data_IF_289241042945
#
_entry.id   IF_289241042945
#
_cell.length_a   1.000
_cell.length_b   1.000
_cell.length_c   1.000
_cell.angle_alpha   90.00
_cell.angle_beta   90.00
_cell.angle_gamma   90.00
#
_symmetry.space_group_name_H-M   'P 1'
#
loop_
_entity.id
_entity.type
_entity.pdbx_description
1 polymer ?
#
# COMPACT_ATOMS: atom_id res chain seq x y z
N UNK A 1 -41.63 -1.29 0.53
CA UNK A 1 -43.66 -0.98 0.60
C UNK A 1 -43.26 0.49 1.55
N UNK A 2 -42.93 1.90 1.16
CA UNK A 2 -43.53 3.23 1.62
C UNK A 2 -42.82 4.40 0.93
N UNK A 3 -43.59 4.88 0.45
CA UNK A 3 -43.88 5.97 -0.56
C UNK A 3 -44.16 7.23 -0.19
N UNK A 4 -42.18 7.97 -0.37
CA UNK A 4 -42.64 9.36 0.27
C UNK A 4 -42.87 10.79 -1.11
N UNK A 5 -44.39 11.34 -1.25
CA UNK A 5 -44.25 11.96 -2.53
C UNK A 5 -44.04 13.72 -2.61
N UNK A 6 -43.52 13.88 -3.70
CA UNK A 6 -43.35 14.86 -4.47
C UNK A 6 -43.91 16.29 -3.30
N UNK A 7 -44.06 17.56 -3.37
CA UNK A 7 -44.96 18.52 -3.67
C UNK A 7 -44.04 19.37 -5.12
N UNK A 8 -45.74 19.18 -5.92
CA UNK A 8 -45.53 19.70 -7.07
C UNK A 8 -46.30 21.13 -6.34
N UNK A 9 -45.61 22.62 -6.65
CA UNK A 9 -46.48 23.96 -7.68
C UNK A 9 -45.54 24.88 -7.38
N UNK A 10 -45.47 25.93 -8.93
CA UNK A 10 -46.26 26.77 -8.84
C UNK A 10 -45.88 27.44 -9.98
N UNK A 11 -46.54 27.39 -11.15
CA UNK A 11 -46.53 28.36 -12.06
C UNK A 11 -46.91 29.72 -11.91
N UNK A 12 -45.69 30.64 -12.70
CA UNK A 12 -45.71 31.82 -12.91
C UNK A 12 -45.38 32.28 -14.54
N UNK A 13 -46.36 31.71 -15.23
CA UNK A 13 -47.04 32.59 -16.44
C UNK A 13 -46.22 33.91 -16.72
N UNK A 14 -45.27 34.74 -16.77
CA UNK A 14 -44.83 35.87 -16.89
C UNK A 14 -44.87 36.31 -18.72
N UNK A 15 -45.10 37.74 -18.79
CA UNK A 15 -45.34 37.83 -20.08
C UNK A 15 -43.82 38.01 -21.29
N UNK A 16 -44.24 37.36 -22.38
CA UNK A 16 -42.91 37.01 -23.09
C UNK A 16 -42.68 38.64 -24.19
N UNK A 17 -42.00 39.68 -23.18
CA UNK A 17 -41.70 40.52 -24.03
C UNK A 17 -39.98 39.68 -25.18
N UNK A 18 -40.26 39.73 -26.33
CA UNK A 18 -39.38 39.52 -27.22
C UNK A 18 -38.63 40.71 -27.33
N UNK A 19 -37.17 40.59 -26.83
CA UNK A 19 -36.59 41.74 -27.02
C UNK A 19 -35.42 40.85 -27.41
N UNK A 20 -35.91 41.27 -28.76
CA UNK A 20 -34.56 41.41 -30.10
C UNK A 20 -33.06 41.92 -29.34
N UNK A 21 -32.75 41.16 -28.15
CA UNK A 21 -31.23 41.86 -28.20
C UNK A 21 -29.88 41.09 -29.55
N UNK A 22 -29.43 42.30 -29.59
CA UNK A 22 -28.50 41.68 -30.79
C UNK A 22 -27.53 40.22 -30.44
N UNK A 23 -27.69 39.26 -30.67
CA UNK A 23 -26.57 38.42 -30.84
C UNK A 23 -25.13 38.90 -31.10
N UNK A 24 -24.64 39.56 -30.09
CA UNK A 24 -23.53 39.99 -30.44
C UNK A 24 -22.60 38.52 -29.94
N UNK A 25 -22.09 38.13 -30.63
CA UNK A 25 -21.35 36.76 -30.60
C UNK A 25 -20.10 36.80 -29.84
N UNK A 26 -20.38 37.45 -28.51
CA UNK A 26 -19.65 36.87 -27.27
C UNK A 26 -19.63 35.45 -26.98
N UNK A 27 -18.23 35.10 -28.12
CA UNK A 27 -18.02 33.63 -27.91
C UNK A 27 -17.72 33.35 -26.97
N UNK A 28 -18.10 32.71 -25.65
CA UNK A 28 -17.92 32.88 -24.57
C UNK A 28 -15.58 32.94 -24.37
N UNK A 29 -15.51 33.72 -23.84
CA UNK A 29 -14.21 33.90 -23.93
C UNK A 29 -13.89 33.03 -22.53
N UNK A 30 -13.41 31.73 -22.84
CA UNK A 30 -13.81 30.58 -21.62
C UNK A 30 -12.68 31.33 -20.72
N UNK A 31 -12.83 31.59 -19.37
CA UNK A 31 -12.24 32.11 -18.10
C UNK A 31 -10.76 30.93 -18.34
N UNK A 32 -9.65 31.61 -19.05
CA UNK A 32 -8.29 31.14 -19.25
C UNK A 32 -7.96 30.49 -17.52
N UNK A 33 -8.13 31.28 -16.81
CA UNK A 33 -7.73 31.13 -15.57
C UNK A 33 -8.53 29.79 -14.81
N UNK A 34 -9.44 29.89 -15.34
CA UNK A 34 -10.36 28.65 -14.55
C UNK A 34 -10.06 27.13 -15.81
N UNK A 35 -10.01 27.43 -16.53
CA UNK A 35 -9.00 26.45 -17.34
C UNK A 35 -7.62 25.66 -16.91
N UNK A 36 -6.99 27.06 -16.44
CA UNK A 36 -5.68 26.65 -15.87
C UNK A 36 -5.58 25.91 -14.86
N UNK A 37 -6.06 26.84 -13.84
CA UNK A 37 -6.91 25.99 -11.82
C UNK A 37 -7.39 24.50 -12.61
N UNK A 38 -8.10 24.36 -13.34
CA UNK A 38 -8.54 22.94 -13.50
C UNK A 38 -7.56 22.15 -13.71
N UNK A 39 -6.56 22.46 -14.63
CA UNK A 39 -5.14 21.58 -15.53
C UNK A 39 -4.48 21.33 -14.16
N UNK A 40 -4.13 22.61 -13.51
CA UNK A 40 -2.89 22.44 -12.10
C UNK A 40 -3.66 21.47 -11.13
N UNK A 41 -4.78 21.58 -10.76
CA UNK A 41 -5.67 21.23 -9.85
C UNK A 41 -5.87 19.41 -10.05
N UNK A 42 -5.78 18.84 -11.51
CA UNK A 42 -5.97 17.59 -11.97
C UNK A 42 -4.23 16.92 -11.82
N UNK A 43 -3.48 17.73 -12.73
CA UNK A 43 -2.09 17.67 -12.30
C UNK A 43 -1.18 17.28 -11.04
N UNK A 44 -1.84 18.18 -9.95
CA UNK A 44 -1.57 18.02 -8.28
C UNK A 44 -2.32 16.46 -7.84
N UNK A 45 -3.00 15.85 -8.53
CA UNK A 45 -3.85 14.83 -8.03
C UNK A 45 -3.43 13.57 -9.03
N UNK A 46 -2.26 13.49 -10.18
CA UNK A 46 -1.82 12.94 -11.05
C UNK A 46 -3.28 12.42 -11.90
N UNK A 47 -3.86 12.99 -11.77
CA UNK A 47 -5.08 12.73 -13.39
C UNK A 47 -4.59 13.54 -14.62
N UNK A 48 -3.56 12.98 -15.34
CA UNK A 48 -2.62 13.75 -16.32
C UNK A 48 -3.66 13.72 -17.04
N UNK A 49 -5.03 12.63 -17.60
CA UNK A 49 -5.70 12.75 -18.85
C UNK A 49 -6.38 14.22 -18.78
N UNK A 50 -6.78 14.67 -17.67
CA UNK A 50 -8.01 15.69 -17.32
C UNK A 50 -7.05 17.21 -17.64
N UNK A 51 -5.97 16.75 -17.08
CA UNK A 51 -4.58 18.10 -16.50
C UNK A 51 -3.91 18.51 -18.44
N UNK A 52 -3.65 17.42 -18.79
CA UNK A 52 -3.70 17.30 -20.82
C UNK A 52 -4.71 18.01 -21.49
N UNK A 53 -5.78 18.03 -21.43
CA UNK A 53 -6.87 18.22 -22.24
C UNK A 53 -7.24 19.59 -21.72
N UNK A 54 -7.17 19.84 -20.27
CA UNK A 54 -6.89 21.27 -20.11
C UNK A 54 -6.08 22.63 -20.45
N UNK A 55 -4.70 22.00 -20.43
CA UNK A 55 -3.50 22.50 -21.19
C UNK A 55 -3.40 22.73 -22.59
N UNK A 56 -3.89 22.07 -23.66
CA UNK A 56 -4.31 21.64 -24.61
C UNK A 56 -5.11 22.85 -25.00
N UNK A 57 -5.99 22.77 -24.24
CA UNK A 57 -6.87 24.06 -24.39
C UNK A 57 -6.44 25.15 -23.90
N UNK A 58 -5.92 25.23 -23.00
CA UNK A 58 -5.06 27.10 -22.47
C UNK A 58 -4.14 27.34 -23.74
N UNK A 59 -3.13 26.54 -24.28
CA UNK A 59 -2.07 26.18 -25.37
C UNK A 59 -2.68 25.99 -26.66
N UNK A 60 -4.35 26.27 -27.15
CA UNK A 60 -4.83 26.63 -28.21
C UNK A 60 -5.56 27.41 -28.19
N UNK A 61 -5.70 28.15 -27.00
CA UNK A 61 -6.30 29.74 -26.94
C UNK A 61 -5.01 30.66 -27.16
N UNK A 62 -4.03 30.41 -26.25
CA UNK A 62 -2.35 31.28 -25.74
C UNK A 62 -1.45 30.25 -26.29
N UNK A 63 -0.97 30.48 -27.35
CA UNK A 63 0.13 29.23 -27.76
C UNK A 63 1.57 29.84 -27.21
N UNK A 64 0.87 31.18 -26.39
CA UNK A 64 2.54 31.56 -26.07
C UNK A 64 2.70 31.52 -24.39
N UNK A 65 1.56 30.96 -24.28
CA UNK A 65 1.45 30.51 -22.78
C UNK A 65 2.27 29.97 -21.80
N UNK A 66 3.58 30.19 -20.92
CA UNK A 66 4.93 29.31 -20.58
C UNK A 66 4.87 28.38 -19.46
N UNK A 67 3.75 28.66 -18.88
CA UNK A 67 3.05 27.70 -17.90
C UNK A 67 2.73 26.44 -18.06
N UNK A 68 1.66 27.13 -19.65
CA UNK A 68 1.19 25.31 -19.93
C UNK A 68 1.79 24.43 -20.72
N UNK A 69 2.80 25.07 -20.93
CA UNK A 69 4.06 24.77 -21.94
C UNK A 69 4.97 23.66 -20.95
N UNK A 70 5.02 24.24 -19.87
CA UNK A 70 5.42 23.17 -19.15
C UNK A 70 5.32 22.48 -18.27
N UNK A 71 3.85 22.47 -17.55
CA UNK A 71 3.39 21.67 -17.20
C UNK A 71 2.72 20.10 -18.39
N UNK A 72 2.74 20.78 -19.86
CA UNK A 72 2.50 19.89 -21.09
C UNK A 72 4.15 18.58 -21.11
N UNK A 73 5.39 19.50 -20.44
CA UNK A 73 6.61 19.00 -20.50
C UNK A 73 6.19 18.09 -19.31
N UNK A 74 6.15 18.06 -18.58
CA UNK A 74 6.23 17.57 -16.98
C UNK A 74 5.07 16.32 -17.12
N UNK A 75 3.75 16.26 -17.60
CA UNK A 75 2.67 15.32 -18.02
C UNK A 75 3.21 14.29 -19.00
N UNK A 76 4.48 14.81 -20.64
CA UNK A 76 4.97 13.81 -21.22
C UNK A 76 6.20 12.99 -20.41
N UNK A 77 6.80 13.31 -19.47
CA UNK A 77 7.96 12.67 -18.55
C UNK A 77 6.92 11.96 -17.73
N UNK A 78 6.01 12.43 -17.01
CA UNK A 78 5.19 11.45 -16.27
C UNK A 78 4.37 10.52 -17.16
N UNK A 79 3.95 10.65 -17.83
CA UNK A 79 3.36 9.96 -18.99
C UNK A 79 4.47 8.86 -19.69
N UNK A 80 5.53 9.12 -19.79
CA UNK A 80 6.80 8.17 -20.73
C UNK A 80 7.15 7.44 -19.04
N UNK A 81 7.45 7.94 -17.82
CA UNK A 81 7.68 7.02 -16.67
C UNK A 81 6.62 6.06 -16.32
N UNK A 82 5.70 6.07 -16.33
CA UNK A 82 4.43 5.62 -15.68
C UNK A 82 4.46 4.49 -17.20
N UNK A 83 4.69 5.09 -18.56
CA UNK A 83 4.57 3.75 -19.48
C UNK A 83 5.58 2.93 -19.53
N UNK A 84 6.83 3.62 -19.34
CA UNK A 84 8.10 2.63 -18.66
C UNK A 84 7.99 1.61 -17.46
N UNK A 85 7.03 1.85 -16.73
CA UNK A 85 6.88 1.15 -15.34
C UNK A 85 6.21 -0.63 -15.75
N UNK A 86 6.66 -1.23 -15.37
CA UNK A 86 6.07 -2.84 -15.58
C UNK A 86 4.77 -2.86 -15.69
N UNK A 87 4.06 -3.81 -16.60
CA UNK A 87 2.63 -4.15 -16.77
C UNK A 87 1.98 -4.44 -15.64
N UNK A 88 3.28 -5.76 -14.99
CA UNK A 88 2.61 -5.68 -13.92
C UNK A 88 2.24 -4.96 -12.32
N UNK A 89 2.87 -3.90 -12.37
CA UNK A 89 2.93 -2.61 -11.59
C UNK A 89 1.74 -2.15 -11.70
N UNK A 90 1.90 -1.45 -13.15
CA UNK A 90 0.47 -0.92 -13.16
C UNK A 90 -1.36 -1.78 -13.16
N UNK A 91 -0.88 -3.24 -13.03
CA UNK A 91 -2.19 -3.91 -13.22
C UNK A 91 -2.11 -4.00 -11.27
N UNK A 92 -1.11 -4.43 -10.68
CA UNK A 92 -1.14 -3.88 -9.36
C UNK A 92 -1.86 -2.78 -8.33
N UNK A 93 -1.26 -1.74 -8.93
CA UNK A 93 -1.39 -0.32 -8.49
C UNK A 93 -3.04 -0.06 -8.73
N UNK A 94 -3.57 -0.51 -9.51
CA UNK A 94 -5.26 -0.39 -10.04
C UNK A 94 -6.24 -1.68 -9.39
N UNK A 95 -5.52 -2.52 -9.29
CA UNK A 95 -6.54 -3.93 -8.47
C UNK A 95 -6.59 -3.85 -7.51
N UNK A 96 -7.64 -4.94 -6.95
CA UNK A 96 -8.14 -5.02 -5.60
C UNK A 96 -8.26 -5.98 -5.10
N UNK A 97 -7.88 -6.55 -4.50
CA UNK A 97 -8.37 -8.23 -4.21
C UNK A 97 -9.56 -8.61 -3.11
N UNK A 98 -10.63 -9.31 -4.01
CA UNK A 98 -11.84 -9.41 -2.95
C UNK A 98 -11.53 -10.06 -1.70
N UNK A 99 -11.96 -11.05 -1.32
CA UNK A 99 -12.31 -12.33 -0.55
C UNK A 99 -10.92 -13.43 -0.62
N UNK A 100 -10.09 -13.50 0.18
CA UNK A 100 -8.65 -14.40 -0.38
C UNK A 100 -8.52 -15.15 1.45
N UNK A 101 -9.01 -16.47 1.47
CA UNK A 101 -8.52 -16.51 2.90
C UNK A 101 -7.85 -18.29 3.06
N UNK A 102 -6.06 -18.08 3.11
CA UNK A 102 -5.65 -19.21 3.37
C UNK A 102 -4.97 -19.69 4.74
N UNK A 103 -5.47 -20.83 4.96
CA UNK A 103 -4.82 -21.25 6.70
C UNK A 103 -3.69 -22.34 5.95
N UNK A 104 -1.99 -22.03 6.61
CA UNK A 104 -1.01 -23.08 6.65
C UNK A 104 -0.96 -23.75 5.19
N UNK A 105 -0.98 -22.45 4.25
CA UNK A 105 -0.49 -23.26 2.83
C UNK A 105 1.16 -22.97 2.97
N UNK A 106 1.54 -23.64 1.59
CA UNK A 106 2.80 -23.64 1.75
C UNK A 106 3.06 -22.19 0.81
N UNK A 107 3.88 -21.59 0.76
CA UNK A 107 4.53 -19.78 0.36
C UNK A 107 4.50 -20.33 -1.53
N UNK A 108 5.03 -21.79 -1.22
CA UNK A 108 4.97 -21.86 -3.10
C UNK A 108 3.58 -21.25 -3.66
N UNK A 109 2.78 -22.00 -3.03
CA UNK A 109 0.85 -21.92 -3.12
C UNK A 109 0.52 -20.85 -3.06
N UNK A 110 0.56 -20.13 -2.00
CA UNK A 110 0.58 -18.62 -1.97
C UNK A 110 1.21 -17.85 -3.07
N UNK A 111 2.28 -18.00 -3.39
CA UNK A 111 2.94 -16.94 -4.29
C UNK A 111 2.71 -17.42 -5.86
N UNK A 112 2.10 -18.59 -6.11
CA UNK A 112 1.10 -19.12 -7.34
C UNK A 112 -0.52 -18.40 -7.35
N UNK A 113 -0.84 -18.41 -6.37
CA UNK A 113 -2.25 -17.12 -5.65
C UNK A 113 -2.24 -15.90 -6.38
N UNK A 114 -0.77 -15.62 -5.78
CA UNK A 114 -0.06 -14.04 -5.97
C UNK A 114 -0.48 -13.69 -7.17
N UNK A 115 0.88 -14.67 -8.14
CA UNK A 115 0.64 -14.69 -10.14
C UNK A 115 -1.17 -14.48 -10.26
N UNK A 116 -1.52 -15.42 -10.26
CA UNK A 116 -2.89 -16.29 -10.93
C UNK A 116 -3.65 -14.96 -10.52
N UNK A 117 -3.80 -14.29 -9.31
CA UNK A 117 -4.83 -12.46 -9.27
C UNK A 117 -4.14 -11.63 -9.78
N UNK A 118 -2.92 -11.70 -10.17
CA UNK A 118 -2.26 -10.43 -10.94
C UNK A 118 -2.65 -10.24 -12.29
N UNK A 119 -2.37 -11.77 -12.89
CA UNK A 119 -3.27 -12.00 -14.24
C UNK A 119 -4.45 -11.84 -14.18
N UNK A 120 -5.21 -12.47 -13.03
CA UNK A 120 -6.81 -12.27 -13.55
C UNK A 120 -7.35 -10.33 -13.64
N UNK A 121 -6.22 -9.72 -12.45
CA UNK A 121 -6.36 -8.28 -13.01
C UNK A 121 -5.94 -8.01 -13.84
N UNK A 122 -4.63 -8.69 -14.88
CA UNK A 122 -4.74 -7.57 -16.01
C UNK A 122 -5.70 -7.34 -17.06
N UNK A 123 -6.82 -8.19 -17.12
CA UNK A 123 -8.12 -8.15 -18.12
C UNK A 123 -7.61 -7.01 -19.66
N UNK A 124 -7.23 -7.87 -20.61
CA UNK A 124 -7.08 -7.20 -21.99
C UNK A 124 -6.53 -8.19 -23.22
N UNK A 125 -6.47 -7.74 -24.00
CA UNK A 125 -5.95 -8.84 -25.13
C UNK A 125 -3.92 -8.41 -25.17
N UNK A 126 -3.47 -8.08 -24.03
CA UNK A 126 -2.38 -7.98 -23.56
C UNK A 126 -1.92 -8.55 -22.45
N UNK A 127 -2.64 -9.69 -21.62
CA UNK A 127 -2.13 -9.81 -20.65
C UNK A 127 -1.63 -11.31 -20.82
N UNK A 128 0.03 -11.15 -21.60
CA UNK A 128 0.81 -11.85 -21.33
C UNK A 128 1.19 -12.77 -19.91
N UNK A 129 1.61 -14.12 -19.84
CA UNK A 129 1.83 -14.80 -18.13
C UNK A 129 2.49 -13.79 -17.85
N UNK A 130 2.43 -13.65 -16.42
CA UNK A 130 2.92 -12.78 -15.70
C UNK A 130 3.94 -13.85 -15.29
N UNK A 131 5.22 -14.40 -14.90
CA UNK A 131 6.44 -14.64 -14.78
C UNK A 131 6.22 -14.87 -13.10
N UNK A 132 6.73 -15.71 -12.70
CA UNK A 132 7.08 -15.94 -11.21
C UNK A 132 8.28 -16.39 -11.01
N UNK A 133 9.38 -15.90 -10.70
CA UNK A 133 10.77 -16.16 -10.64
C UNK A 133 11.36 -16.14 -9.20
N UNK A 134 11.96 -17.19 -8.72
CA UNK A 134 11.99 -17.10 -7.36
C UNK A 134 13.42 -17.49 -7.31
N UNK A 135 14.27 -16.90 -6.43
CA UNK A 135 15.40 -16.81 -5.82
C UNK A 135 15.97 -17.22 -4.64
N UNK A 136 15.35 -18.36 -3.99
CA UNK A 136 15.21 -18.40 -2.87
C UNK A 136 15.57 -19.67 -2.11
N UNK A 137 16.35 -19.66 -0.82
CA UNK A 137 16.98 -21.09 0.01
C UNK A 137 16.17 -22.07 -0.28
N UNK A 138 16.37 -23.30 -0.41
CA UNK A 138 15.85 -24.26 -0.30
C UNK A 138 15.31 -24.49 1.37
N UNK A 139 13.63 -24.92 1.10
CA UNK A 139 12.64 -24.84 2.59
C UNK A 139 11.90 -23.76 2.71
N UNK A 140 12.27 -22.46 1.84
CA UNK A 140 11.58 -21.11 2.50
C UNK A 140 10.34 -21.13 1.63
N UNK A 141 10.07 -22.07 0.54
CA UNK A 141 8.91 -22.39 -0.18
C UNK A 141 7.94 -23.18 0.49
N UNK A 142 8.35 -24.29 1.32
CA UNK A 142 7.65 -25.22 2.04
C UNK A 142 7.04 -24.85 3.30
N UNK A 143 7.76 -23.05 3.73
CA UNK A 143 6.96 -22.56 5.06
C UNK A 143 5.48 -21.96 4.83
N UNK A 144 4.82 -22.73 6.18
CA UNK A 144 3.35 -22.50 6.36
C UNK A 144 3.42 -20.73 5.88
N UNK A 145 1.93 -20.45 5.43
CA UNK A 145 1.48 -19.11 5.74
C UNK A 145 0.45 -19.24 5.77
N UNK A 146 0.25 -17.82 6.68
CA UNK A 146 -1.62 -17.95 6.99
C UNK A 146 -2.09 -16.70 6.43
N UNK A 147 -2.82 -16.34 6.13
CA UNK A 147 -3.56 -15.00 5.33
C UNK A 147 -5.20 -14.92 5.23
N UNK A 148 -5.66 -13.76 5.80
CA UNK A 148 -7.11 -13.40 5.55
C UNK A 148 -7.44 -12.15 4.89
N UNK A 149 -7.74 -11.82 3.91
CA UNK A 149 -7.68 -10.81 3.49
C UNK A 149 -9.19 -10.25 2.95
N UNK A 150 -10.01 -9.20 2.84
CA UNK A 150 -11.31 -8.78 2.10
C UNK A 150 -11.19 -7.08 1.58
N UNK A 151 -11.21 -6.93 0.00
CA UNK A 151 -11.03 -5.57 -0.16
C UNK A 151 -10.25 -4.87 0.00
N UNK A 152 -8.83 -5.64 -0.28
CA UNK A 152 -7.78 -4.70 0.02
C UNK A 152 -7.19 -4.58 -1.68
N UNK A 153 -5.91 -3.13 -1.65
CA UNK A 153 -5.32 -3.17 -2.40
C UNK A 153 -4.72 -3.91 -2.89
N UNK A 154 -3.65 -4.92 -4.23
CA UNK A 154 -3.32 -5.53 -4.51
C UNK A 154 -2.12 -5.96 -3.77
N UNK A 155 -1.48 -4.36 -4.07
CA UNK A 155 0.13 -4.08 -3.88
C UNK A 155 -0.39 -4.50 -2.15
N UNK A 156 -1.41 -4.50 -1.65
CA UNK A 156 -0.93 -4.36 -0.16
C UNK A 156 -1.32 -6.11 0.75
N UNK A 157 -1.77 -6.22 -0.56
CA UNK A 157 -2.00 -8.34 -0.17
C UNK A 157 -0.59 -8.96 -0.76
N UNK A 158 -0.04 -8.35 -1.43
CA UNK A 158 1.17 -8.62 -1.82
C UNK A 158 2.41 -8.24 -0.80
N UNK A 159 2.31 -7.57 -0.50
CA UNK A 159 3.36 -6.77 0.31
C UNK A 159 2.85 -8.09 1.76
N UNK A 160 1.59 -8.45 1.92
CA UNK A 160 1.26 -8.89 3.40
C UNK A 160 1.54 -10.67 2.90
N UNK A 161 2.02 -11.30 1.87
CA UNK A 161 2.22 -12.31 1.60
C UNK A 161 3.76 -12.49 1.66
N UNK A 162 4.60 -11.87 0.99
CA UNK A 162 5.75 -11.40 1.56
C UNK A 162 5.82 -10.93 2.80
N UNK A 163 5.43 -10.52 3.51
CA UNK A 163 6.00 -10.33 5.13
C UNK A 163 5.55 -11.72 5.78
N UNK A 164 4.35 -12.59 5.61
CA UNK A 164 4.38 -13.76 6.03
C UNK A 164 5.55 -14.72 5.36
N UNK A 165 5.72 -14.85 4.66
CA UNK A 165 6.57 -15.37 3.38
C UNK A 165 8.32 -15.68 4.39
N UNK A 166 8.10 -14.11 4.91
CA UNK A 166 9.83 -13.12 5.05
C UNK A 166 10.40 -13.33 4.28
N UNK A 167 9.84 -13.01 2.58
CA UNK A 167 10.04 -12.86 1.18
C UNK A 167 10.02 -11.46 1.16
N UNK A 168 11.23 -11.19 0.21
CA UNK A 168 10.56 -9.71 -0.76
C UNK A 168 10.00 -10.26 -2.24
N UNK A 169 9.24 -9.35 -2.54
CA UNK A 169 8.57 -9.72 -4.13
C UNK A 169 8.86 -8.00 -4.49
N UNK A 170 8.80 -8.77 -5.79
CA UNK A 170 9.40 -7.34 -6.40
C UNK A 170 9.05 -7.69 -8.10
N UNK A 171 8.13 -6.39 -8.61
CA UNK A 171 7.33 -5.86 -9.73
C UNK A 171 8.46 -5.91 -11.01
N UNK A 172 8.68 -6.80 -12.07
CA UNK A 172 9.72 -6.55 -12.97
C UNK A 172 9.19 -6.74 -14.22
N UNK A 173 9.86 -6.14 -15.52
CA UNK A 173 8.60 -6.54 -16.81
C UNK A 173 9.02 -7.98 -16.90
N UNK A 174 9.14 -8.93 -16.70
CA UNK A 174 9.05 -10.62 -16.59
C UNK A 174 7.92 -10.93 -15.74
N UNK A 175 7.24 -10.12 -14.54
CA UNK A 175 6.51 -10.46 -13.46
C UNK A 175 7.12 -10.30 -12.51
N UNK A 176 6.22 -11.53 -11.45
CA UNK A 176 6.85 -11.04 -10.09
C UNK A 176 8.37 -12.12 -9.96
N UNK A 177 9.15 -11.28 -9.23
CA UNK A 177 10.91 -11.96 -9.08
C UNK A 177 10.55 -11.58 -7.18
N UNK A 178 11.08 -13.09 -6.38
CA UNK A 178 10.49 -13.10 -5.41
C UNK A 178 12.17 -13.07 -4.66
N UNK A 179 12.73 -12.83 -3.87
CA UNK A 179 14.46 -13.28 -3.04
C UNK A 179 13.60 -13.36 -1.99
N UNK A 180 15.02 -13.66 -1.12
CA UNK A 180 15.14 -14.12 0.25
C UNK A 180 15.09 -12.55 0.95
N UNK A 181 15.23 -12.27 2.08
CA UNK A 181 14.89 -11.12 2.99
C UNK A 181 13.42 -10.74 2.97
N UNK A 182 13.08 -9.91 4.06
CA UNK A 182 12.20 -9.10 4.42
C UNK A 182 11.90 -7.79 3.56
N UNK A 183 10.61 -7.37 3.30
CA UNK A 183 10.53 -6.76 2.08
C UNK A 183 10.98 -5.43 3.51
N UNK A 184 12.06 -4.69 3.26
CA UNK A 184 12.61 -3.37 3.90
C UNK A 184 11.93 -2.29 3.12
N UNK A 185 10.72 -1.70 3.61
CA UNK A 185 10.22 -0.83 3.00
C UNK A 185 11.49 0.69 3.39
N UNK A 186 11.68 1.55 2.12
CA UNK A 186 12.47 2.42 2.37
C UNK A 186 11.83 3.40 3.56
N UNK A 187 12.60 3.42 4.50
CA UNK A 187 11.68 4.16 5.81
C UNK A 187 11.76 5.91 5.16
N UNK A 188 12.84 6.32 4.26
CA UNK A 188 12.41 7.59 3.50
C UNK A 188 11.29 7.97 2.64
N UNK A 189 10.11 6.32 2.74
CA UNK A 189 9.18 7.07 1.98
C UNK A 189 8.62 7.76 2.60
N UNK A 190 7.90 8.93 2.48
CA UNK A 190 7.15 9.65 2.77
C UNK A 190 5.72 9.37 3.22
N UNK A 191 5.39 9.03 1.75
CA UNK A 191 3.72 8.13 1.79
C UNK A 191 3.48 7.01 2.55
N UNK A 192 4.70 6.42 2.63
CA UNK A 192 4.37 4.81 3.08
C UNK A 192 4.23 5.08 4.56
N UNK A 193 5.37 6.22 5.38
CA UNK A 193 5.32 6.60 6.68
C UNK A 193 3.61 7.26 7.30
N UNK A 194 3.37 8.47 6.13
CA UNK A 194 1.90 8.58 6.43
C UNK A 194 1.16 7.38 6.50
N UNK A 195 0.92 6.65 5.75
CA UNK A 195 -0.16 5.08 5.57
C UNK A 195 0.11 4.73 6.93
N UNK A 196 1.22 4.36 7.31
CA UNK A 196 1.79 3.53 8.45
C UNK A 196 0.91 4.54 9.00
N UNK A 197 1.17 5.29 10.02
CA UNK A 197 0.87 6.53 10.66
C UNK A 197 -0.69 6.19 10.86
N UNK A 198 -1.44 6.57 10.34
CA UNK A 198 -2.65 6.26 9.65
C UNK A 198 -3.37 5.41 9.98
N UNK A 199 -3.19 3.98 9.63
CA UNK A 199 -3.18 2.43 9.85
C UNK A 199 -3.11 2.43 11.46
N UNK A 200 -1.84 2.96 11.98
CA UNK A 200 -1.67 2.76 13.57
C UNK A 200 -2.50 3.78 14.28
N UNK A 201 -2.96 4.54 13.81
CA UNK A 201 -3.64 5.73 14.46
C UNK A 201 -5.25 4.81 14.28
N UNK A 202 -5.60 4.51 13.59
CA UNK A 202 -7.27 4.14 13.33
C UNK A 202 -6.75 2.70 14.17
N UNK A 203 -6.30 1.80 14.39
CA UNK A 203 -5.86 1.11 15.59
C UNK A 203 -6.29 1.16 16.92
N UNK A 204 -5.38 2.57 16.93
CA UNK A 204 -6.08 2.96 18.39
C UNK A 204 -6.90 3.83 18.60
N UNK A 205 -7.67 4.23 17.97
CA UNK A 205 -8.75 5.19 17.68
C UNK A 205 -10.62 3.90 18.13
N UNK A 206 -9.84 2.40 17.90
CA UNK A 206 -10.61 1.42 17.83
C UNK A 206 -10.55 1.16 19.41
N UNK A 207 -11.25 1.06 20.27
CA UNK A 207 -11.76 0.42 21.73
C UNK A 207 -12.40 -0.96 21.39
N UNK A 208 -11.68 -1.70 21.74
CA UNK A 208 -12.35 -3.06 22.17
C UNK A 208 -13.23 -3.13 23.79
N UNK A 209 -14.64 -3.35 23.66
CA UNK A 209 -14.82 -3.46 25.05
C UNK A 209 -14.85 -4.67 25.81
N UNK A 210 -14.69 -5.82 25.11
CA UNK A 210 -14.28 -6.78 25.76
C UNK A 210 -13.27 -8.09 25.25
N UNK A 211 -12.14 -8.83 25.61
CA UNK A 211 -11.40 -9.79 25.02
C UNK A 211 -11.41 -10.77 26.52
N UNK A 212 -12.02 -11.39 25.91
CA UNK A 212 -11.24 -12.68 27.15
C UNK A 212 -11.09 -13.94 26.65
N UNK A 213 -9.91 -14.84 26.53
CA UNK A 213 -9.31 -15.74 26.36
C UNK A 213 -8.79 -16.64 27.32
N UNK A 214 -8.76 -17.78 27.63
CA UNK A 214 -8.45 -18.69 28.18
C UNK A 214 -7.46 -20.17 27.55
N UNK A 215 -5.92 -19.78 27.50
CA UNK A 215 -5.58 -20.90 27.33
C UNK A 215 -5.95 -21.03 25.04
N UNK A 216 -6.31 -20.07 24.63
CA UNK A 216 -6.50 -19.65 23.35
C UNK A 216 -5.01 -19.76 22.57
N UNK A 217 -5.41 -20.50 21.47
CA UNK A 217 -3.82 -20.71 19.96
C UNK A 217 -4.12 -19.17 19.60
N UNK A 218 -2.76 -18.41 19.66
CA UNK A 218 -2.42 -17.17 19.40
C UNK A 218 -3.02 -17.15 17.93
N UNK A 219 -3.26 -18.29 17.13
CA UNK A 219 -4.32 -17.96 15.45
C UNK A 219 -5.80 -17.89 16.20
N UNK A 220 -6.29 -18.52 16.95
CA UNK A 220 -7.32 -18.10 17.64
C UNK A 220 -7.45 -16.57 18.05
N UNK A 221 -6.59 -16.08 18.72
CA UNK A 221 -6.79 -14.95 19.23
C UNK A 221 -6.56 -13.75 18.04
N UNK A 222 -6.10 -13.73 17.30
CA UNK A 222 -5.53 -13.54 15.74
C UNK A 222 -7.39 -13.21 15.33
N UNK A 223 -7.55 -14.82 15.26
CA UNK A 223 -9.10 -14.49 14.01
C UNK A 223 -10.10 -13.99 14.66
N UNK A 224 -10.00 -13.98 16.23
CA UNK A 224 -10.93 -13.02 17.00
C UNK A 224 -11.27 -11.40 16.50
N UNK A 225 -9.85 -11.03 17.11
CA UNK A 225 -9.28 -9.71 16.86
C UNK A 225 -9.48 -9.58 15.00
N UNK A 226 -9.28 -10.37 14.49
CA UNK A 226 -9.71 -9.95 12.51
C UNK A 226 -10.97 -9.84 12.57
N UNK A 227 -11.95 -10.41 13.30
CA UNK A 227 -13.47 -10.67 13.19
C UNK A 227 -14.25 -9.38 13.82
N UNK A 228 -13.23 -8.75 15.11
CA UNK A 228 -13.75 -7.53 15.40
C UNK A 228 -13.27 -6.33 15.07
N UNK A 229 -12.54 -6.38 13.64
CA UNK A 229 -12.06 -5.52 12.77
C UNK A 229 -12.77 -5.92 11.75
N UNK A 230 -13.75 -4.89 11.42
CA UNK A 230 -14.41 -5.32 10.04
C UNK A 230 -13.13 -5.17 8.85
N UNK A 231 -12.87 -6.49 8.33
CA UNK A 231 -11.91 -6.45 7.33
C UNK A 231 -11.45 -5.77 6.09
N UNK A 232 -12.61 -4.92 5.80
CA UNK A 232 -13.02 -3.87 4.63
C UNK A 232 -12.09 -2.15 5.58
N UNK A 233 -11.53 -2.52 6.84
CA UNK A 233 -11.77 -0.75 6.66
C UNK A 233 -10.14 -1.20 7.70
N UNK A 234 -10.51 -2.37 8.66
CA UNK A 234 -9.29 -2.84 9.85
C UNK A 234 -8.09 -3.10 9.30
N UNK A 235 -6.54 -2.90 10.23
CA UNK A 235 -5.30 -3.63 9.65
C UNK A 235 -5.43 -5.12 9.51
N UNK A 236 -5.16 -5.20 8.52
CA UNK A 236 -4.97 -6.92 8.38
C UNK A 236 -3.63 -6.82 9.24
N UNK A 237 -3.95 -8.30 9.94
CA UNK A 237 -2.93 -9.11 10.96
C UNK A 237 -2.32 -9.99 10.43
N UNK A 238 -0.99 -9.97 10.18
CA UNK A 238 -0.44 -11.11 9.68
C UNK A 238 0.84 -11.59 10.59
N UNK A 239 1.01 -13.21 11.07
CA UNK A 239 2.16 -13.65 11.33
C UNK A 239 3.14 -13.87 10.36
N UNK A 240 4.74 -14.05 10.78
CA UNK A 240 5.67 -14.23 9.90
C UNK A 240 5.75 -15.59 10.05
N UNK A 241 5.86 -16.59 8.95
CA UNK A 241 6.86 -17.93 9.25
C UNK A 241 7.93 -18.09 10.46
N UNK A 242 7.13 -19.24 11.31
CA UNK A 242 7.91 -19.96 12.25
C UNK A 242 7.96 -18.93 13.61
N UNK A 243 6.53 -18.58 13.35
CA UNK A 243 6.30 -18.52 15.23
C UNK A 243 5.19 -19.26 15.61
N UNK A 244 5.78 -19.78 16.72
CA UNK A 244 5.57 -21.14 17.93
C UNK A 244 3.78 -21.11 17.64
N UNK A 245 3.75 -22.28 17.70
CA UNK A 245 2.15 -22.49 18.32
C UNK A 245 1.98 -21.98 19.77
N UNK A 246 1.72 -20.83 20.07
CA UNK A 246 1.37 -20.09 21.55
C UNK A 246 0.36 -20.09 22.40
N UNK A 247 -0.51 -20.50 22.66
CA UNK A 247 -1.25 -20.40 23.82
C UNK A 247 -1.16 -19.06 24.56
N UNK A 248 -2.56 -18.60 24.58
CA UNK A 248 -2.41 -16.91 25.26
C UNK A 248 -3.63 -16.75 26.19
N UNK A 249 -3.80 -16.31 27.41
CA UNK A 249 -4.64 -16.42 28.32
C UNK A 249 -5.17 -14.38 28.59
N UNK A 250 -5.60 -13.95 28.62
CA UNK A 250 -6.03 -12.99 28.92
C UNK A 250 -7.43 -12.06 28.69
N UNK A 251 -7.64 -11.52 29.94
CA UNK A 251 -8.73 -10.63 30.06
C UNK A 251 -8.83 -8.79 29.71
N UNK A 252 -9.01 -8.40 28.46
CA UNK A 252 -9.13 -6.60 28.27
C UNK A 252 -10.24 -6.43 28.37
N UNK A 253 -10.33 -5.46 28.80
CA UNK A 253 -11.73 -4.29 29.24
C UNK A 253 -11.23 -2.66 28.50
N UNK A 254 -11.95 -2.63 27.49
CA UNK A 254 -12.14 -1.39 27.01
C UNK A 254 -10.84 -0.61 26.61
N UNK A 255 -9.61 -1.84 25.81
CA UNK A 255 -8.77 -1.69 25.25
C UNK A 255 -8.59 -1.21 23.40
N UNK A 256 -7.82 -0.43 23.72
CA UNK A 256 -7.41 0.23 21.97
C UNK A 256 -7.08 -1.41 20.78
N UNK A 257 -7.16 -1.48 19.66
CA UNK A 257 -6.82 -2.96 18.97
C UNK A 257 -5.48 -2.64 19.32
N UNK A 258 -5.13 -1.36 18.85
CA UNK A 258 -3.33 -1.56 18.61
C UNK A 258 -2.67 -1.92 19.95
N UNK A 259 -2.94 -1.67 21.32
CA UNK A 259 -2.67 -2.50 22.71
C UNK A 259 -3.16 -3.52 23.08
N UNK A 260 -4.03 -4.29 22.36
CA UNK A 260 -4.51 -5.29 22.20
C UNK A 260 -3.58 -6.34 20.94
N UNK A 261 -3.77 -6.16 20.13
CA UNK A 261 -2.30 -6.59 18.93
C UNK A 261 -0.89 -6.77 19.96
N UNK A 262 -1.01 -5.19 20.91
CA UNK A 262 0.39 -5.41 21.60
C UNK A 262 0.53 -6.51 22.61
N UNK A 263 -0.46 -6.28 23.14
CA UNK A 263 -0.57 -7.76 24.04
C UNK A 263 -0.66 -8.98 23.79
N UNK A 264 -1.20 -9.22 22.83
CA UNK A 264 -0.74 -10.90 22.42
C UNK A 264 0.77 -10.92 21.92
N UNK A 265 1.42 -10.08 21.20
CA UNK A 265 2.54 -10.21 20.76
C UNK A 265 3.65 -10.36 21.74
N UNK A 266 3.54 -9.94 22.57
CA UNK A 266 4.22 -9.72 24.25
C UNK A 266 3.49 -11.25 24.61
N UNK A 267 2.67 -11.86 25.15
CA UNK A 267 2.12 -13.13 25.76
C UNK A 267 2.79 -14.05 24.49
N UNK A 268 3.28 -13.63 23.20
CA UNK A 268 3.92 -14.44 21.94
C UNK A 268 5.01 -14.84 22.38
N UNK A 269 5.72 -13.70 22.77
CA UNK A 269 6.74 -13.39 22.38
C UNK A 269 7.59 -12.67 21.24
N UNK A 270 6.78 -12.10 20.70
CA UNK A 270 6.50 -11.32 19.13
C UNK A 270 6.53 -9.77 19.57
N UNK A 271 7.26 -9.48 17.93
CA UNK A 271 7.35 -8.08 17.95
C UNK A 271 6.26 -7.35 16.81
N UNK A 272 6.06 -6.41 17.22
CA UNK A 272 4.72 -6.12 16.58
C UNK A 272 5.65 -4.76 15.48
N UNK A 273 5.04 -4.59 14.02
CA UNK A 273 5.66 -4.24 12.68
C UNK A 273 4.32 -3.50 12.53
N UNK A 274 4.25 -2.36 12.05
CA UNK A 274 3.18 -1.77 11.34
C UNK A 274 3.33 -1.34 9.95
N UNK A 275 2.57 -1.67 9.50
CA UNK A 275 2.46 -1.06 7.56
C UNK A 275 1.34 -0.56 7.42
N UNK A 276 1.16 0.09 5.84
CA UNK A 276 0.22 0.69 5.72
C UNK A 276 -1.13 -0.08 5.26
N UNK A 277 -0.80 -1.78 5.23
CA UNK A 277 -1.79 -2.64 5.26
C UNK A 277 -2.19 -2.95 6.80
N UNK A 278 -1.25 -2.65 7.71
CA UNK A 278 -1.93 -3.57 8.85
C UNK A 278 -1.02 -3.39 9.93
N UNK A 279 -0.90 -4.52 11.08
CA UNK A 279 0.16 -5.05 11.68
C UNK A 279 0.57 -6.29 11.22
N UNK A 280 1.86 -6.36 11.42
CA UNK A 280 2.58 -7.93 11.33
C UNK A 280 3.14 -8.36 12.44
N UNK A 281 3.35 -9.08 12.59
CA UNK A 281 3.93 -9.97 14.18
C UNK A 281 5.00 -10.81 13.74
N UNK A 282 6.03 -10.21 14.24
CA UNK A 282 7.29 -11.41 13.80
C UNK A 282 8.23 -11.76 15.54
N UNK A 283 8.71 -13.00 14.74
CA UNK A 283 10.08 -13.21 16.72
C UNK A 283 10.50 -11.86 16.37
N UNK A 284 11.42 -11.57 17.76
CA UNK A 284 12.37 -10.77 17.89
C UNK A 284 13.88 -11.04 16.97
N UNK A 285 14.08 -10.25 16.12
CA UNK A 285 15.48 -10.48 15.69
C UNK A 285 16.36 -10.46 16.70
N UNK A 286 17.64 -11.64 16.54
CA UNK A 286 18.47 -11.97 17.53
C UNK A 286 19.53 -10.57 17.13
N UNK A 287 20.37 -10.12 18.13
CA UNK A 287 20.64 -8.66 18.05
C UNK A 287 21.84 -9.47 17.13
N UNK A 288 22.35 -8.69 16.39
CA UNK A 288 23.26 -9.00 15.38
C UNK A 288 24.76 -9.26 15.90
N UNK A 289 25.17 -10.82 15.39
CA UNK A 289 26.51 -11.19 16.10
C UNK A 289 27.37 -10.26 16.28
N UNK A 290 27.85 -10.14 17.34
CA UNK A 290 29.07 -8.85 17.83
C UNK A 290 29.88 -8.89 17.01
N UNK A 291 29.87 -8.33 15.67
CA UNK A 291 30.66 -7.93 14.83
C UNK A 291 32.21 -7.95 15.22
N UNK A 292 32.86 -9.37 14.81
CA UNK A 292 33.92 -9.17 15.36
C UNK A 292 34.69 -7.88 14.99
N UNK A 293 34.83 -7.35 16.02
CA UNK A 293 35.48 -5.75 15.70
C UNK A 293 37.02 -6.41 15.85
N UNK A 294 38.06 -6.44 14.15
CA UNK A 294 39.23 -6.86 14.45
C UNK A 294 40.11 -6.14 15.23
N UNK A 295 40.30 -7.36 16.22
CA UNK A 295 41.41 -6.80 17.15
C UNK A 295 42.30 -6.27 17.09
N UNK A 296 42.77 -4.87 17.61
CA UNK A 296 43.00 -3.56 17.05
C UNK A 296 44.45 -4.33 16.79
N UNK A 297 44.98 -4.41 15.76
CA UNK A 297 46.53 -4.54 15.44
C UNK A 297 47.31 -4.18 15.73
N UNK A 298 47.82 -4.80 17.58
CA UNK A 298 48.57 -3.54 17.99
C UNK A 298 50.14 -3.75 16.79
N UNK A 299 49.84 -2.26 16.39
CA UNK A 299 51.18 -1.55 15.80
C UNK A 299 52.01 -1.91 16.03
N UNK A 300 53.16 -2.78 16.40
CA UNK A 300 54.43 -2.77 16.87
C UNK A 300 55.11 -1.70 16.43
N UNK A 301 55.26 -0.99 17.09
CA UNK A 301 56.09 0.92 17.23
C UNK A 301 57.81 0.16 16.77
N UNK A 302 58.15 0.51 15.74
CA UNK A 302 59.63 0.45 15.18
C UNK A 302 61.12 0.86 16.16
N UNK A 303 61.49 -0.52 16.76
CA UNK A 303 62.30 -0.72 17.30
C UNK A 303 63.17 0.74 17.51
N UNK A 304 63.40 1.13 17.98
CA UNK A 304 64.57 2.22 18.72
C UNK A 304 65.68 2.19 18.60
N UNK A 305 66.09 1.90 17.41
CA UNK A 305 68.27 1.81 17.53
C UNK A 305 69.12 3.24 18.10
N UNK A 306 69.65 2.39 19.25
CA UNK A 306 70.13 2.81 20.21
C UNK A 306 71.57 3.20 18.67
N UNK A 307 71.84 4.97 19.10
CA UNK A 307 73.12 4.60 18.49
C UNK A 307 73.85 5.14 19.84
N UNK A 308 75.47 3.92 19.50
CA UNK A 308 76.51 4.19 20.54
C UNK A 308 77.71 4.68 19.61
N UNK A 309 78.27 5.73 20.08
CA UNK A 309 79.93 6.10 19.87
C UNK A 309 80.16 6.87 18.23
#
# INVERSE_FOLDING_TARGET
MKFTPLPLLAALAGPVLLMTAPLTAQAAREDLTEVYRTGRNAFNKGDYVTAKAAFARLLKADPNFQLGKIYMAQIRHAEALWEARPLARKIVEKAKVGTVAFRSIPLSEALELVRRKVEQAGTGPNVGAIGLRTDLPAGVLDRPVSLSVKDVPMQWWIDAVAYAGGVRISLTQEGLSVTAGSVITDPKDKAFMDAMLKMKQQAQERILTRMAMDHASLEEALAWLRQQTDQSKGPLLVTRSGVPDTTVTMDLRNVPLSEAIRTIAILADLEVDWHPWGAGLRLPEPPPAPTNVPAPTSTSGPAAKGSAL
#
